data_IF_701957322401
#
_entry.id   IF_701957322401
#
_cell.length_a   1.000
_cell.length_b   1.000
_cell.length_c   1.000
_cell.angle_alpha   90.00
_cell.angle_beta   90.00
_cell.angle_gamma   90.00
#
_symmetry.space_group_name_H-M   'P 1'
#
loop_
_entity.id
_entity.type
_entity.pdbx_description
1 polymer ?
#
# COMPACT_ATOMS: atom_id res chain seq x y z
N UNK A 1 -47.32 -3.44 14.18
CA UNK A 1 -46.37 -4.21 14.59
C UNK A 1 -45.17 -4.77 13.81
N UNK A 2 -45.37 -4.31 12.41
CA UNK A 2 -44.02 -4.50 11.73
C UNK A 2 -43.10 -4.01 11.21
N UNK A 3 -43.30 -2.59 11.35
CA UNK A 3 -42.00 -1.66 10.97
C UNK A 3 -41.21 -1.37 11.85
N UNK A 4 -40.97 -2.09 13.45
CA UNK A 4 -39.88 -1.93 14.07
C UNK A 4 -38.95 -2.84 13.99
N UNK A 5 -39.32 -3.96 13.44
CA UNK A 5 -38.09 -4.90 13.13
C UNK A 5 -36.96 -4.45 11.72
N UNK A 6 -37.35 -4.39 10.95
CA UNK A 6 -36.94 -3.96 9.28
C UNK A 6 -35.67 -2.81 9.86
N UNK A 7 -35.83 -1.68 10.68
CA UNK A 7 -35.36 -0.53 10.84
C UNK A 7 -33.27 -1.13 11.50
N UNK A 8 -33.16 -1.57 12.22
CA UNK A 8 -31.69 -1.80 12.47
C UNK A 8 -30.96 -2.19 11.22
N UNK A 9 -31.45 -3.73 10.82
CA UNK A 9 -30.98 -4.10 9.59
C UNK A 9 -31.00 -2.73 8.26
N UNK A 10 -31.34 -1.91 8.06
CA UNK A 10 -31.59 -1.29 6.91
C UNK A 10 -30.07 -0.01 6.96
N UNK A 11 -30.29 0.36 8.22
CA UNK A 11 -29.27 1.15 8.46
C UNK A 11 -27.99 0.68 8.55
N UNK A 12 -27.69 -0.68 9.87
CA UNK A 12 -26.25 -1.55 9.59
C UNK A 12 -26.11 -1.70 8.05
N UNK A 13 -26.92 -2.34 6.83
CA UNK A 13 -26.82 -2.14 5.60
C UNK A 13 -26.14 -1.17 5.13
N UNK A 14 -26.55 0.24 5.06
CA UNK A 14 -26.12 1.35 5.04
C UNK A 14 -24.94 1.62 5.16
N UNK A 15 -24.53 1.90 6.47
CA UNK A 15 -23.37 1.29 7.26
C UNK A 15 -22.55 0.37 6.59
N UNK A 16 -22.27 -0.85 6.33
CA UNK A 16 -21.59 -1.59 6.27
C UNK A 16 -21.21 -1.49 4.77
N UNK A 17 -22.26 -0.74 3.70
CA UNK A 17 -22.01 -0.09 2.34
C UNK A 17 -21.22 0.56 2.50
N UNK A 18 -21.22 1.62 2.96
CA UNK A 18 -20.36 2.74 3.65
C UNK A 18 -18.57 2.39 4.30
N UNK A 19 -18.62 1.46 4.46
CA UNK A 19 -17.42 0.77 4.80
C UNK A 19 -16.91 0.15 3.74
N UNK A 20 -17.26 -0.65 3.10
CA UNK A 20 -16.88 -1.06 1.39
C UNK A 20 -16.07 -0.28 0.70
N UNK A 21 -17.26 0.47 0.61
CA UNK A 21 -16.87 1.95 -0.57
C UNK A 21 -15.83 2.63 -0.25
N UNK A 22 -15.47 2.85 1.19
CA UNK A 22 -14.21 3.78 1.75
C UNK A 22 -13.24 2.74 1.93
N UNK A 23 -13.24 1.39 1.96
CA UNK A 23 -12.17 0.51 1.72
C UNK A 23 -11.69 -0.22 0.35
N UNK A 24 -12.49 0.46 -0.46
CA UNK A 24 -12.37 0.20 -1.97
C UNK A 24 -11.52 1.56 -2.52
N UNK A 25 -12.34 2.25 -1.87
CA UNK A 25 -11.18 3.79 -2.36
C UNK A 25 -9.54 3.68 -1.43
N UNK A 26 -9.93 3.60 -0.73
CA UNK A 26 -8.58 3.16 -0.10
C UNK A 26 -7.22 2.05 -0.49
N UNK A 27 -7.91 0.99 -0.95
CA UNK A 27 -7.26 0.39 -2.04
C UNK A 27 -7.12 0.79 -3.46
N UNK A 28 -7.88 1.41 -3.94
CA UNK A 28 -7.41 2.09 -5.20
C UNK A 28 -6.07 3.26 -5.11
N UNK A 29 -6.15 4.08 -4.04
CA UNK A 29 -5.45 4.68 -3.50
C UNK A 29 -3.77 4.39 -3.20
N UNK A 30 -4.04 3.51 -2.23
CA UNK A 30 -2.77 2.26 -2.16
C UNK A 30 -2.28 1.81 -3.58
N UNK A 31 -2.84 1.50 -4.33
CA UNK A 31 -2.48 0.71 -5.67
C UNK A 31 -1.69 1.63 -6.96
N UNK A 32 -2.42 2.66 -6.40
CA UNK A 32 -2.00 4.42 -7.26
C UNK A 32 -0.19 4.67 -6.39
N UNK A 33 -0.12 4.38 -5.31
CA UNK A 33 0.34 5.10 -4.48
C UNK A 33 2.07 3.84 -4.39
N UNK A 34 1.65 2.97 -4.68
CA UNK A 34 2.58 1.63 -4.99
C UNK A 34 3.08 1.71 -6.24
N UNK A 35 2.02 1.67 -7.76
CA UNK A 35 2.70 2.57 -8.74
C UNK A 35 3.87 3.44 -8.73
N UNK A 36 3.53 4.62 -8.42
CA UNK A 36 4.34 5.72 -8.14
C UNK A 36 5.71 5.32 -7.82
N UNK A 37 5.65 4.07 -6.26
CA UNK A 37 6.60 4.48 -5.71
C UNK A 37 7.78 3.33 -6.42
N UNK A 38 7.06 2.25 -7.33
CA UNK A 38 7.58 1.31 -8.06
C UNK A 38 8.47 1.99 -9.56
N UNK A 39 7.55 3.14 -10.08
CA UNK A 39 8.18 3.71 -10.98
C UNK A 39 9.43 4.54 -10.46
N UNK A 40 9.20 5.62 -9.26
CA UNK A 40 10.33 6.21 -8.90
C UNK A 40 11.61 5.20 -8.39
N UNK A 41 11.50 3.71 -7.67
CA UNK A 41 12.69 2.85 -8.56
C UNK A 41 13.18 2.59 -9.67
N UNK A 42 12.21 2.02 -10.78
CA UNK A 42 12.87 1.77 -11.72
C UNK A 42 13.86 3.07 -12.32
N UNK A 43 13.63 4.21 -12.37
CA UNK A 43 13.85 5.14 -12.75
C UNK A 43 15.73 5.80 -11.67
N UNK A 44 15.53 5.62 -10.50
CA UNK A 44 16.71 5.49 -9.74
C UNK A 44 18.02 4.72 -9.95
N UNK A 45 17.44 3.16 -10.14
CA UNK A 45 18.09 1.52 -9.76
C UNK A 45 19.32 1.95 -10.90
N UNK A 46 18.79 3.09 -11.90
CA UNK A 46 20.01 3.11 -12.86
C UNK A 46 21.23 3.74 -12.12
N UNK A 47 21.03 5.01 -11.54
CA UNK A 47 22.27 5.72 -10.56
C UNK A 47 22.26 4.90 -9.47
N UNK A 48 21.40 3.62 -8.91
CA UNK A 48 22.03 3.46 -7.38
C UNK A 48 23.17 2.28 -7.90
N UNK A 49 23.16 1.62 -9.01
CA UNK A 49 23.96 0.26 -9.90
C UNK A 49 25.10 1.10 -9.88
N UNK A 50 25.17 2.61 -10.37
CA UNK A 50 26.07 3.30 -10.96
C UNK A 50 27.35 3.52 -9.60
N UNK A 51 26.49 3.83 -8.79
CA UNK A 51 27.03 5.17 -7.77
C UNK A 51 27.05 4.50 -6.41
N UNK A 52 25.55 3.60 -6.19
CA UNK A 52 25.83 2.84 -4.78
C UNK A 52 26.37 1.37 -4.32
N UNK A 53 26.17 0.70 -5.84
CA UNK A 53 26.74 -0.70 -5.45
C UNK A 53 28.11 -0.92 -5.33
N UNK A 54 28.85 -0.07 -6.10
CA UNK A 54 30.42 0.35 -6.33
C UNK A 54 30.79 0.91 -4.40
N UNK A 55 29.82 1.08 -3.82
CA UNK A 55 30.24 2.13 -2.75
C UNK A 55 30.57 0.80 -1.14
N UNK A 56 31.58 1.45 -0.58
CA UNK A 56 31.92 0.45 0.72
C UNK A 56 30.68 0.28 1.20
N UNK A 57 30.30 -0.87 1.44
CA UNK A 57 29.38 -1.10 2.83
C UNK A 57 29.35 -0.58 4.21
N UNK A 58 28.10 0.19 4.18
CA UNK A 58 28.27 1.48 5.22
C UNK A 58 26.82 1.22 6.09
N UNK A 59 26.38 1.31 7.28
CA UNK A 59 25.42 1.16 8.37
C UNK A 59 24.24 2.05 7.10
N UNK A 60 24.54 3.32 6.45
CA UNK A 60 23.81 4.32 6.20
C UNK A 60 23.21 3.13 4.98
N UNK A 61 23.96 2.53 4.01
CA UNK A 61 23.55 2.04 2.76
C UNK A 61 22.44 0.36 3.15
N UNK A 62 23.14 -0.21 4.43
CA UNK A 62 22.65 -1.21 4.94
C UNK A 62 20.60 -0.39 5.00
N UNK A 63 20.39 0.72 5.63
CA UNK A 63 19.42 1.36 6.23
C UNK A 63 18.87 1.71 4.83
N UNK A 64 19.68 2.15 4.08
CA UNK A 64 18.54 2.79 2.95
C UNK A 64 18.20 1.40 2.13
N UNK A 65 18.57 -0.19 1.66
CA UNK A 65 18.12 -0.86 1.21
C UNK A 65 16.72 -1.54 1.91
N UNK A 66 16.99 -1.40 3.35
CA UNK A 66 16.34 -1.97 4.28
C UNK A 66 14.62 -1.47 3.90
N UNK A 67 15.04 0.26 3.96
CA UNK A 67 13.69 0.98 3.65
C UNK A 67 13.34 0.92 2.33
N UNK A 68 14.15 0.72 1.69
CA UNK A 68 13.78 0.95 0.33
C UNK A 68 12.94 -0.32 -0.41
N UNK A 69 13.87 -1.75 0.06
CA UNK A 69 13.06 -2.65 -0.60
C UNK A 69 12.71 -3.30 0.43
N UNK A 70 12.16 -3.58 1.67
CA UNK A 70 11.78 -4.14 2.64
C UNK A 70 10.15 -3.47 2.70
N UNK A 71 10.09 -1.65 2.56
CA UNK A 71 8.83 -1.30 3.33
C UNK A 71 7.95 -1.88 1.83
N UNK A 72 8.26 -1.38 0.30
CA UNK A 72 8.29 -1.62 -0.99
C UNK A 72 7.80 -3.23 -1.09
N UNK A 73 8.35 -3.91 -0.59
CA UNK A 73 8.08 -5.89 -0.72
C UNK A 73 6.97 -5.87 0.24
N UNK A 74 7.05 -4.80 1.15
CA UNK A 74 5.57 -5.60 2.14
C UNK A 74 4.41 -4.86 1.56
N UNK A 75 4.42 -4.10 1.05
CA UNK A 75 3.41 -2.95 0.71
C UNK A 75 2.57 -3.75 -0.19
N UNK A 76 3.67 -3.92 -1.23
CA UNK A 76 3.09 -4.93 -2.27
C UNK A 76 2.90 -6.80 -1.75
N UNK A 77 2.89 -7.36 -0.72
CA UNK A 77 2.60 -8.37 -0.72
C UNK A 77 1.58 -8.16 0.16
N UNK A 78 1.17 -6.82 1.01
CA UNK A 78 -0.14 -6.87 2.02
C UNK A 78 -1.41 -6.89 0.44
N UNK A 79 -0.91 -5.99 -0.49
CA UNK A 79 -1.93 -5.53 -1.39
C UNK A 79 -2.14 -7.11 -2.39
N UNK A 80 -1.12 -7.81 -2.36
CA UNK A 80 -0.97 -8.87 -3.40
C UNK A 80 -1.75 -10.11 -2.66
N UNK A 81 -2.31 -10.45 -1.27
CA UNK A 81 -2.59 -11.24 -0.54
C UNK A 81 -4.21 -10.99 -0.37
N UNK A 82 -4.69 -9.59 -0.78
CA UNK A 82 -6.44 -9.53 -0.70
C UNK A 82 -6.86 -9.20 -1.81
#
# INVERSE_FOLDING_TARGET
MLALRAMPNATAQAAAADLARTAQAVDWVAAACISCLLYDYTITLGQEIGRIWPSRMSLAKCLYFANRYVVSAMLVSVHALR
#
